data_IF_062423097008
#
_entry.id   IF_062423097008
#
_cell.length_a   1.000
_cell.length_b   1.000
_cell.length_c   1.000
_cell.angle_alpha   90.00
_cell.angle_beta   90.00
_cell.angle_gamma   90.00
#
_symmetry.space_group_name_H-M   'P 1'
#
loop_
_entity.id
_entity.type
_entity.pdbx_description
1 polymer ?
#
# COMPACT_ATOMS: atom_id res chain seq x y z
N UNK A 1 -17.99 8.52 -34.52
CA UNK A 1 -18.43 7.79 -34.09
C UNK A 1 -18.18 7.17 -32.62
N UNK A 2 -19.46 6.58 -31.70
CA UNK A 2 -18.71 6.77 -30.38
C UNK A 2 -18.14 5.31 -29.85
N UNK A 3 -18.85 4.24 -30.90
CA UNK A 3 -18.05 3.03 -30.56
C UNK A 3 -16.69 3.00 -30.87
N UNK A 4 -16.09 3.47 -31.42
CA UNK A 4 -14.67 2.80 -31.92
C UNK A 4 -13.70 3.45 -30.55
N UNK A 5 -14.21 4.70 -29.68
CA UNK A 5 -13.77 5.47 -28.98
C UNK A 5 -14.05 4.57 -27.40
N UNK A 6 -15.33 4.07 -27.49
CA UNK A 6 -15.01 2.91 -25.81
C UNK A 6 -14.20 1.99 -26.11
N UNK A 7 -14.25 1.03 -27.58
CA UNK A 7 -13.29 -0.04 -27.86
C UNK A 7 -11.66 0.26 -27.65
N UNK A 8 -11.41 1.37 -27.89
CA UNK A 8 -9.86 2.00 -27.95
C UNK A 8 -9.70 2.52 -25.95
N UNK A 9 -10.36 2.80 -25.62
CA UNK A 9 -10.56 2.70 -23.63
C UNK A 9 -10.84 1.44 -23.35
N UNK A 10 -11.52 0.72 -23.95
CA UNK A 10 -11.02 -0.71 -23.48
C UNK A 10 -10.05 -1.41 -23.53
N UNK A 11 -9.29 -1.40 -24.33
CA UNK A 11 -8.48 -1.98 -24.77
C UNK A 11 -7.02 -0.76 -24.42
N UNK A 12 -7.19 0.11 -23.80
CA UNK A 12 -6.05 1.04 -22.89
C UNK A 12 -5.97 0.52 -21.57
N UNK A 13 -7.78 0.32 -20.93
CA UNK A 13 -7.63 -0.09 -19.72
C UNK A 13 -6.84 -1.30 -19.44
N UNK A 14 -6.98 -2.35 -20.17
CA UNK A 14 -6.78 -4.05 -20.42
C UNK A 14 -5.60 -3.80 -20.22
N UNK A 15 -4.42 -2.95 -21.60
CA UNK A 15 -3.42 -2.95 -21.34
C UNK A 15 -2.76 -2.54 -20.46
N UNK A 16 -3.39 -1.58 -19.62
CA UNK A 16 -2.87 -0.88 -18.19
C UNK A 16 -2.83 -1.88 -17.41
N UNK A 17 -3.99 -2.66 -17.40
CA UNK A 17 -4.15 -3.58 -15.98
C UNK A 17 -3.04 -5.00 -16.12
N UNK A 18 -3.03 -5.23 -17.61
CA UNK A 18 -2.07 -6.52 -18.09
C UNK A 18 -0.82 -6.07 -17.19
N UNK A 19 -0.26 -4.62 -17.73
CA UNK A 19 0.89 -4.20 -17.20
C UNK A 19 1.01 -3.96 -15.69
N UNK A 20 -0.25 -3.26 -14.74
CA UNK A 20 -0.62 -3.55 -13.43
C UNK A 20 0.20 -4.71 -12.88
N UNK A 21 -0.89 -6.12 -13.68
CA UNK A 21 -0.68 -7.24 -13.27
C UNK A 21 0.98 -7.99 -13.02
N UNK A 22 1.76 -7.22 -14.57
CA UNK A 22 2.91 -7.91 -14.81
C UNK A 22 4.30 -6.96 -13.35
N UNK A 23 3.77 -6.18 -12.98
CA UNK A 23 4.95 -5.20 -12.52
C UNK A 23 4.44 -5.79 -11.06
N UNK A 24 3.35 -6.16 -10.41
CA UNK A 24 3.06 -6.69 -8.94
C UNK A 24 3.50 -8.23 -8.91
N UNK A 25 3.44 -8.69 -10.07
CA UNK A 25 4.25 -10.45 -9.96
C UNK A 25 5.45 -10.64 -10.02
N UNK A 26 6.07 -9.22 -11.03
CA UNK A 26 7.35 -9.09 -10.45
C UNK A 26 7.98 -8.62 -9.25
N UNK A 27 7.40 -8.10 -8.62
CA UNK A 27 7.92 -7.30 -7.28
C UNK A 27 7.40 -8.24 -6.19
N UNK A 28 6.66 -9.30 -6.69
CA UNK A 28 6.07 -10.31 -5.71
C UNK A 28 7.64 -11.08 -5.59
N UNK A 29 7.59 -11.35 -6.73
CA UNK A 29 9.12 -12.26 -6.88
C UNK A 29 10.41 -11.99 -6.51
N UNK A 30 10.69 -10.21 -6.39
CA UNK A 30 11.63 -9.55 -5.85
C UNK A 30 11.64 -9.98 -4.29
N UNK A 31 10.25 -9.71 -3.75
CA UNK A 31 10.31 -10.34 -1.72
C UNK A 31 10.02 -11.55 -2.06
N UNK A 32 9.89 -12.47 -2.22
CA UNK A 32 10.29 -13.82 -2.32
C UNK A 32 11.75 -14.53 -2.23
N UNK A 33 12.32 -13.61 -3.16
CA UNK A 33 13.74 -13.53 -3.13
C UNK A 33 14.72 -13.17 -1.94
N UNK A 34 14.47 -11.95 -1.46
CA UNK A 34 14.98 -10.76 -0.30
C UNK A 34 14.36 -12.13 0.80
N UNK A 35 13.22 -12.50 1.28
CA UNK A 35 12.84 -13.47 2.15
C UNK A 35 13.49 -14.25 2.28
N UNK A 36 13.89 -15.26 1.36
CA UNK A 36 15.08 -16.64 1.17
C UNK A 36 16.20 -16.20 1.65
N UNK A 37 16.97 -14.78 0.81
CA UNK A 37 18.21 -14.48 1.66
C UNK A 37 18.34 -13.97 2.70
N UNK A 38 17.32 -13.55 3.42
CA UNK A 38 17.00 -13.21 4.48
C UNK A 38 16.90 -14.45 5.43
N UNK A 39 16.27 -15.36 5.48
CA UNK A 39 16.23 -16.97 5.73
C UNK A 39 17.79 -17.53 5.72
N UNK A 40 18.21 -17.39 4.62
CA UNK A 40 19.40 -18.02 4.87
C UNK A 40 20.65 -17.19 5.57
N UNK A 41 20.60 -15.81 5.63
CA UNK A 41 21.33 -14.98 6.10
C UNK A 41 21.30 -15.63 8.19
N UNK A 42 19.98 -15.40 7.87
CA UNK A 42 19.70 -15.67 10.00
C UNK A 42 20.24 -17.56 10.00
N UNK A 43 20.17 -18.44 9.30
CA UNK A 43 20.99 -19.72 8.99
C UNK A 43 22.33 -18.99 9.27
N UNK A 44 23.34 -18.81 8.59
CA UNK A 44 24.90 -18.48 8.84
C UNK A 44 24.52 -17.56 10.21
N UNK A 45 24.01 -16.91 10.52
CA UNK A 45 24.28 -15.58 11.49
C UNK A 45 24.15 -16.90 12.74
N UNK A 46 22.97 -17.95 12.61
CA UNK A 46 23.31 -18.91 13.74
C UNK A 46 23.80 -20.00 14.01
N UNK A 47 24.44 -20.86 12.70
CA UNK A 47 25.41 -21.54 12.60
C UNK A 47 26.73 -20.77 13.35
N UNK A 48 27.20 -19.54 12.66
CA UNK A 48 28.77 -18.97 12.99
C UNK A 48 28.15 -18.28 14.81
N UNK A 49 27.28 -18.03 15.35
CA UNK A 49 27.01 -17.42 16.71
C UNK A 49 27.21 -18.76 17.04
N UNK A 50 26.58 -19.49 16.69
CA UNK A 50 27.07 -21.06 17.96
C UNK A 50 28.42 -21.99 17.72
N UNK A 51 29.27 -21.84 16.22
CA UNK A 51 30.84 -21.86 16.12
C UNK A 51 31.38 -21.05 17.18
N UNK A 52 31.33 -19.78 17.07
CA UNK A 52 32.13 -18.87 17.99
C UNK A 52 31.86 -19.27 19.37
N UNK A 53 30.77 -19.45 20.15
CA UNK A 53 30.51 -19.28 21.12
C UNK A 53 31.01 -20.99 21.34
N UNK A 54 31.34 -21.71 20.82
CA UNK A 54 32.02 -23.03 20.82
C UNK A 54 33.42 -22.74 21.66
N UNK A 55 33.80 -21.56 20.27
CA UNK A 55 35.07 -21.45 20.54
C UNK A 55 35.87 -20.57 21.73
N UNK A 56 34.71 -20.01 22.16
CA UNK A 56 34.83 -18.78 23.33
C UNK A 56 35.42 -17.42 22.76
N UNK A 57 35.03 -17.28 21.33
CA UNK A 57 35.40 -15.92 20.49
C UNK A 57 34.08 -15.84 20.56
N UNK A 58 33.25 -15.28 20.73
CA UNK A 58 31.70 -14.80 20.26
C UNK A 58 31.96 -13.38 20.77
N UNK A 59 31.99 -12.58 19.77
CA UNK A 59 32.13 -10.74 20.51
C UNK A 59 31.00 -10.44 19.10
N UNK A 60 30.61 -9.48 19.51
CA UNK A 60 29.68 -8.62 18.33
C UNK A 60 30.28 -7.85 17.08
N UNK A 61 31.79 -7.70 17.11
CA UNK A 61 32.42 -7.65 15.87
C UNK A 61 32.72 -8.74 14.94
N UNK A 62 32.70 -10.08 15.32
CA UNK A 62 32.63 -10.92 15.04
C UNK A 62 31.25 -11.24 13.76
N UNK A 63 30.13 -11.22 14.71
CA UNK A 63 29.04 -11.17 13.69
C UNK A 63 28.39 -9.95 13.11
N UNK A 64 29.03 -9.25 13.64
CA UNK A 64 28.59 -7.66 13.04
C UNK A 64 28.17 -7.66 11.52
N UNK A 65 28.69 -8.24 10.75
CA UNK A 65 28.74 -7.92 9.30
C UNK A 65 27.61 -8.78 8.56
N UNK A 66 27.32 -9.64 9.49
CA UNK A 66 26.16 -10.63 8.79
C UNK A 66 24.55 -9.90 9.64
N UNK A 67 24.63 -9.01 11.05
CA UNK A 67 23.45 -9.04 11.32
C UNK A 67 23.36 -7.29 10.36
N UNK A 68 24.04 -6.35 9.83
CA UNK A 68 23.75 -5.53 9.09
C UNK A 68 23.69 -5.89 7.60
N UNK A 69 24.51 -6.86 6.80
CA UNK A 69 23.55 -7.87 6.02
C UNK A 69 22.11 -7.71 6.13
N UNK A 70 21.48 -8.91 7.27
CA UNK A 70 20.33 -8.77 7.44
C UNK A 70 19.22 -7.69 7.62
N UNK A 71 19.87 -6.55 7.85
CA UNK A 71 19.10 -5.41 8.39
C UNK A 71 19.23 -4.31 7.19
N UNK A 72 20.26 -4.82 5.94
CA UNK A 72 20.65 -4.46 4.60
C UNK A 72 19.21 -4.91 3.84
N UNK A 73 18.89 -6.45 3.71
CA UNK A 73 17.89 -7.31 3.46
C UNK A 73 16.17 -6.60 3.65
N UNK A 74 16.38 -6.44 4.66
CA UNK A 74 15.18 -5.99 5.44
C UNK A 74 14.79 -4.80 4.81
N UNK A 75 15.59 -3.48 5.07
CA UNK A 75 15.49 -2.69 4.65
C UNK A 75 15.20 -2.29 2.92
N UNK A 76 15.79 -3.80 1.99
CA UNK A 76 14.88 -3.73 0.71
C UNK A 76 13.77 -3.95 0.22
N UNK A 77 13.45 -5.19 1.67
CA UNK A 77 12.33 -5.96 1.29
C UNK A 77 11.10 -4.65 1.56
N UNK A 78 11.17 -4.07 2.56
CA UNK A 78 10.39 -2.71 2.90
C UNK A 78 10.17 -1.77 1.79
N UNK A 79 11.25 -1.56 1.48
CA UNK A 79 11.13 -0.82 -0.19
C UNK A 79 10.08 -1.16 -1.47
N UNK A 80 10.71 -2.47 -1.52
CA UNK A 80 9.61 -3.45 -2.26
C UNK A 80 8.04 -3.96 -1.76
N UNK A 81 8.07 -3.95 -0.59
CA UNK A 81 6.77 -3.84 -0.52
C UNK A 81 6.04 -2.81 -0.38
N UNK A 82 6.57 -1.29 -0.13
CA UNK A 82 5.95 -0.39 -0.64
C UNK A 82 5.49 0.19 -1.75
N UNK A 83 6.81 -0.46 -2.59
CA UNK A 83 6.49 -0.50 -4.26
C UNK A 83 5.37 -1.21 -4.77
N UNK A 84 4.91 -1.90 -4.25
CA UNK A 84 3.83 -3.23 -4.59
C UNK A 84 2.66 -2.52 -4.01
N UNK A 85 2.67 -2.00 -3.45
CA UNK A 85 1.35 -1.08 -2.49
C UNK A 85 1.11 0.01 -3.12
N UNK A 86 1.91 0.87 -3.72
CA UNK A 86 1.83 2.05 -4.76
C UNK A 86 1.13 1.63 -6.24
N UNK A 87 2.12 0.45 -6.47
CA UNK A 87 1.13 -0.06 -7.71
C UNK A 87 -0.03 -0.65 -7.69
N UNK A 88 -0.31 -1.38 -6.55
CA UNK A 88 -1.61 -1.98 -6.01
C UNK A 88 -2.84 -0.71 -6.33
N UNK A 89 -2.42 0.23 -5.32
CA UNK A 89 -3.27 1.43 -5.42
C UNK A 89 -3.49 2.30 -6.64
N UNK A 90 -2.64 2.16 -8.15
CA UNK A 90 -2.97 3.03 -9.21
C UNK A 90 -4.40 2.47 -9.69
N UNK A 91 -5.22 3.63 -10.27
CA UNK A 91 -6.29 3.79 -10.67
C UNK A 91 -5.73 3.68 -12.64
N UNK A 92 -6.98 3.02 -13.13
CA UNK A 92 -7.32 3.11 -14.15
C UNK A 92 -6.96 4.28 -15.37
N UNK A 93 -6.26 4.13 -16.49
CA UNK A 93 -6.62 5.96 -17.26
C UNK A 93 -7.49 6.23 -17.50
N UNK A 94 -8.14 7.09 -17.37
CA UNK A 94 -9.60 7.90 -17.32
C UNK A 94 -10.28 8.23 -18.68
N UNK A 95 -11.30 8.35 -19.18
CA UNK A 95 -12.12 8.57 -20.38
C UNK A 95 -11.49 9.95 -20.63
N UNK A 96 -11.36 10.29 -21.75
CA UNK A 96 -11.06 11.50 -22.42
C UNK A 96 -12.01 12.75 -21.97
N UNK A 97 -13.50 12.41 -22.57
CA UNK A 97 -14.56 13.56 -21.89
C UNK A 97 -14.76 13.90 -20.48
N UNK A 98 -13.94 13.02 -19.47
CA UNK A 98 -14.04 13.13 -17.89
C UNK A 98 -13.54 13.99 -17.30
N UNK A 99 -12.14 14.82 -18.34
CA UNK A 99 -11.33 15.57 -17.86
C UNK A 99 -11.69 16.75 -17.85
N UNK A 100 -12.59 16.84 -18.88
CA UNK A 100 -13.14 18.44 -19.01
C UNK A 100 -14.18 19.22 -18.22
N UNK A 101 -14.92 18.57 -17.38
CA UNK A 101 -15.67 18.91 -16.22
C UNK A 101 -15.06 19.08 -14.86
N UNK A 102 -13.85 19.13 -14.51
CA UNK A 102 -12.82 19.65 -13.76
C UNK A 102 -12.20 20.37 -13.54
N UNK A 103 -12.82 21.96 -14.20
CA UNK A 103 -12.18 23.21 -14.25
C UNK A 103 -12.95 24.03 -13.82
N UNK A 104 -12.68 24.70 -12.29
CA UNK A 104 -13.44 25.88 -11.39
C UNK A 104 -12.43 26.95 -12.04
N UNK A 105 -13.15 27.30 -13.62
CA UNK A 105 -13.51 28.66 -13.86
C UNK A 105 -14.42 29.54 -12.81
N UNK A 106 -13.40 30.80 -12.58
CA UNK A 106 -14.18 32.26 -11.40
C UNK A 106 -14.57 32.47 -12.42
N UNK A 107 -15.88 32.41 -11.82
CA UNK A 107 -16.78 34.06 -11.45
C UNK A 107 -16.71 34.76 -12.28
N UNK A 108 -18.15 35.72 -13.02
CA UNK A 108 -18.37 36.90 -11.90
C UNK A 108 -19.96 37.38 -11.74
N UNK A 109 -20.27 37.83 -11.11
CA UNK A 109 -22.06 38.50 -11.21
C UNK A 109 -23.13 38.14 -10.14
N UNK A 110 -23.18 39.19 -9.54
CA UNK A 110 -24.72 38.83 -8.69
C UNK A 110 -25.59 38.92 -9.08
N UNK A 111 -26.60 38.00 -8.55
CA UNK A 111 -27.62 38.61 -8.25
C UNK A 111 -28.74 37.84 -7.02
N UNK A 112 -29.14 38.97 -6.67
CA UNK A 112 -29.53 38.78 -5.20
C UNK A 112 -31.04 38.08 -5.00
N UNK A 113 -31.43 37.40 -3.89
CA UNK A 113 -32.86 36.91 -3.41
C UNK A 113 -33.24 34.94 -4.29
N UNK A 114 -33.78 34.36 -3.40
CA UNK A 114 -34.37 34.37 -1.91
C UNK A 114 -33.78 32.90 -1.58
N UNK A 115 -33.57 32.67 -0.12
CA UNK A 115 -33.23 31.93 0.88
C UNK A 115 -34.60 30.50 0.78
N UNK A 116 -34.61 29.79 0.48
CA UNK A 116 -35.90 29.05 1.32
C UNK A 116 -34.87 27.82 2.45
N UNK A 117 -35.52 28.07 3.52
CA UNK A 117 -34.91 27.92 4.89
C UNK A 117 -34.48 25.97 4.81
N UNK A 118 -33.61 25.63 5.27
CA UNK A 118 -33.12 24.08 5.43
C UNK A 118 -34.03 23.79 6.63
N UNK A 119 -34.93 22.35 5.92
CA UNK A 119 -35.35 21.45 7.26
C UNK A 119 -34.40 20.92 7.72
N UNK A 120 -33.82 20.86 9.36
CA UNK A 120 -32.79 20.28 9.88
C UNK A 120 -33.54 19.04 9.95
N UNK A 121 -32.82 17.65 9.60
CA UNK A 121 -32.95 16.64 9.91
C UNK A 121 -32.42 16.00 11.46
N UNK A 122 -33.03 15.94 12.47
CA UNK A 122 -32.76 15.71 13.89
C UNK A 122 -31.20 14.56 14.09
N UNK A 123 -30.79 14.43 15.05
CA UNK A 123 -29.70 13.94 14.87
C UNK A 123 -30.47 12.48 15.38
N UNK A 124 -29.83 11.09 14.65
CA UNK A 124 -30.37 9.69 15.52
C UNK A 124 -30.42 9.39 16.47
N UNK A 125 -31.61 9.45 17.75
CA UNK A 125 -30.70 8.84 18.94
C UNK A 125 -30.11 7.51 19.19
N UNK A 126 -28.95 7.80 20.12
CA UNK A 126 -28.15 6.72 20.52
C UNK A 126 -28.77 5.38 21.01
N UNK A 127 -28.78 3.95 20.82
CA UNK A 127 -29.51 3.12 21.56
C UNK A 127 -28.51 2.68 22.29
N UNK A 128 -28.11 2.62 23.71
CA UNK A 128 -27.71 1.73 24.97
C UNK A 128 -26.43 1.42 25.09
N UNK A 129 -25.41 2.59 25.98
CA UNK A 129 -25.20 2.11 27.01
C UNK A 129 -25.29 0.26 27.77
N UNK A 130 -24.49 -0.17 26.84
CA UNK A 130 -24.53 -1.17 27.70
C UNK A 130 -23.14 -1.75 28.96
N UNK A 131 -22.76 -0.98 29.98
CA UNK A 131 -21.80 -1.17 30.32
C UNK A 131 -21.14 -2.73 31.12
N UNK A 132 -19.99 -2.72 30.90
CA UNK A 132 -19.79 -4.11 31.46
C UNK A 132 -20.09 -5.03 33.05
N UNK A 133 -20.22 -5.63 33.06
CA UNK A 133 -19.82 -6.48 34.21
C UNK A 133 -19.27 -8.01 34.36
N UNK A 134 -17.88 -7.80 35.16
CA UNK A 134 -17.18 -8.72 35.00
C UNK A 134 -16.84 -10.04 36.09
N UNK A 135 -16.50 -10.92 35.97
CA UNK A 135 -16.94 -12.67 36.50
C UNK A 135 -16.99 -12.36 37.99
N UNK A 136 -17.49 -13.78 38.17
CA UNK A 136 -17.34 -14.79 39.44
C UNK A 136 -17.82 -16.14 39.27
N UNK A 137 -16.98 -17.26 40.10
CA UNK A 137 -16.83 -18.32 40.37
C UNK A 137 -16.96 -19.59 39.43
#
# INVERSE_FOLDING_TARGET
>A
MPFSDDVSHYASVVSWKLKQQGQIINLQGQIHELESQIGVQKTVLGDLTYKLFMDGALIDEAIRPTCEKIKSLYAQKEEKQKELEIIRGQKPPQRPEQTAEHTPAATPTAVEEVQPSEPTPEPPAPPEENKPQEPAA
#
